data_IF_987322732191
#
_entry.id   IF_987322732191
#
_cell.length_a   1.000
_cell.length_b   1.000
_cell.length_c   1.000
_cell.angle_alpha   90.00
_cell.angle_beta   90.00
_cell.angle_gamma   90.00
#
_symmetry.space_group_name_H-M   'P 1'
#
loop_
_entity.id
_entity.type
_entity.pdbx_description
1 polymer ?
#
# COMPACT_ATOMS: atom_id res chain seq x y z
N UNK A 1 5.10 4.61 11.61
CA UNK A 1 3.71 3.41 11.65
C UNK A 1 4.81 2.00 10.93
N UNK A 2 4.50 0.82 11.59
CA UNK A 2 5.63 -0.24 11.15
C UNK A 2 4.77 -0.68 9.78
N UNK A 3 5.28 -1.62 9.20
CA UNK A 3 5.00 -2.21 8.22
C UNK A 3 3.54 -3.13 8.27
N UNK A 4 3.93 -3.93 9.53
CA UNK A 4 2.63 -4.79 10.06
C UNK A 4 1.26 -4.26 10.77
N UNK A 5 1.72 -2.76 11.29
CA UNK A 5 0.50 -1.78 11.09
C UNK A 5 -0.21 -1.33 10.30
N UNK A 6 0.63 -1.08 9.33
CA UNK A 6 0.23 -0.49 7.88
C UNK A 6 -0.45 -1.70 7.16
N UNK A 7 -0.30 -2.80 7.20
CA UNK A 7 -0.73 -3.77 6.48
C UNK A 7 -2.22 -4.09 7.34
N UNK A 8 -1.76 -4.35 8.54
CA UNK A 8 -3.39 -4.24 9.62
C UNK A 8 -4.75 -3.06 9.34
N UNK A 9 -3.98 -2.13 9.31
CA UNK A 9 -4.37 -1.28 8.54
C UNK A 9 -5.46 -1.20 7.72
N UNK A 10 -4.89 -1.60 6.20
CA UNK A 10 -5.20 -1.66 4.91
C UNK A 10 -6.01 -3.31 4.79
N UNK A 11 -6.12 -4.32 6.07
CA UNK A 11 -6.58 -5.30 5.92
C UNK A 11 -5.89 -6.07 5.24
N UNK A 12 -4.53 -5.90 4.93
CA UNK A 12 -3.74 -6.69 4.00
C UNK A 12 -2.76 -7.62 5.17
N UNK A 13 -2.23 -8.85 4.21
CA UNK A 13 -1.46 -9.60 5.35
C UNK A 13 0.14 -8.88 5.09
N UNK A 14 1.12 -9.07 6.21
CA UNK A 14 2.73 -8.83 6.51
C UNK A 14 3.29 -8.96 4.93
N UNK A 15 2.73 -9.79 4.67
CA UNK A 15 3.71 -10.99 3.79
C UNK A 15 3.25 -9.95 2.13
N UNK A 16 1.91 -9.94 1.85
CA UNK A 16 1.52 -8.91 1.36
C UNK A 16 1.77 -7.79 0.93
N UNK A 17 2.27 -6.77 2.17
CA UNK A 17 2.92 -5.58 2.39
C UNK A 17 4.58 -5.87 1.97
N UNK A 18 4.71 -6.66 2.22
CA UNK A 18 6.74 -6.61 1.96
C UNK A 18 6.85 -6.88 0.54
N UNK A 19 5.65 -8.02 -0.05
CA UNK A 19 5.91 -7.75 -1.76
C UNK A 19 5.61 -6.42 -2.49
N UNK A 20 4.64 -5.72 -1.80
CA UNK A 20 4.74 -4.40 -2.57
C UNK A 20 5.55 -3.44 -2.45
N UNK A 21 5.90 -3.71 -1.45
CA UNK A 21 7.14 -2.66 -1.20
C UNK A 21 8.43 -3.20 -1.48
N UNK A 22 8.53 -4.21 -2.33
CA UNK A 22 9.53 -4.69 -2.51
C UNK A 22 9.48 -4.71 -4.01
N UNK A 23 8.78 -4.84 -4.58
CA UNK A 23 8.17 -4.55 -6.38
C UNK A 23 8.02 -6.52 -6.58
N UNK A 24 7.92 -7.44 -5.25
CA UNK A 24 7.55 -8.60 -5.99
C UNK A 24 6.06 -8.79 -6.11
N UNK A 25 5.15 -7.89 -5.85
CA UNK A 25 4.19 -7.85 -6.78
C UNK A 25 3.88 -6.53 -7.31
N UNK A 26 3.02 -6.85 -8.26
CA UNK A 26 1.98 -5.50 -8.64
C UNK A 26 0.29 -5.38 -8.27
N UNK A 27 0.22 -4.28 -7.27
CA UNK A 27 -1.20 -4.22 -6.88
C UNK A 27 -2.34 -3.87 -7.50
N UNK A 28 -3.28 -4.34 -6.92
CA UNK A 28 -4.47 -3.83 -7.94
C UNK A 28 -4.88 -2.46 -7.72
N UNK A 29 -5.49 -1.34 -8.40
CA UNK A 29 -6.06 -0.14 -8.39
C UNK A 29 -6.94 -0.17 -7.04
N UNK A 30 -7.33 -0.86 -6.54
CA UNK A 30 -8.26 -1.22 -5.12
C UNK A 30 -7.41 -1.41 -4.17
N UNK A 31 -6.55 -2.07 -4.58
CA UNK A 31 -5.31 -1.85 -3.22
C UNK A 31 -4.66 -0.69 -2.83
N UNK A 32 -4.09 -0.40 -4.19
CA UNK A 32 -3.51 1.11 -4.41
C UNK A 32 -4.81 2.30 -3.50
N UNK A 33 -5.79 2.18 -3.98
CA UNK A 33 -6.52 3.31 -3.49
C UNK A 33 -6.60 3.20 -1.83
N UNK A 34 -6.75 1.95 -1.41
CA UNK A 34 -6.83 1.37 -0.06
C UNK A 34 -5.70 2.04 0.76
N UNK A 35 -4.27 1.71 -0.11
CA UNK A 35 -3.47 2.54 0.76
C UNK A 35 -3.47 3.73 0.57
N UNK A 36 -3.44 4.43 -0.60
CA UNK A 36 -3.76 6.02 -0.54
C UNK A 36 -4.70 6.87 0.80
N UNK A 37 -5.95 5.75 1.01
CA UNK A 37 -7.51 6.35 1.95
C UNK A 37 -6.53 6.23 3.30
N UNK A 38 -4.99 4.94 3.33
CA UNK A 38 -4.95 4.85 4.72
C UNK A 38 -3.49 5.60 4.95
N UNK A 39 -3.13 6.31 4.04
CA UNK A 39 -2.07 7.30 4.43
C UNK A 39 -2.82 8.39 4.22
N UNK A 40 -4.46 8.84 3.91
CA UNK A 40 -4.75 10.03 3.92
C UNK A 40 -4.21 11.13 2.93
N UNK A 41 -4.44 10.56 1.70
CA UNK A 41 -3.45 11.45 0.66
C UNK A 41 -4.52 10.63 -0.78
N UNK A 42 -4.46 11.39 -1.95
CA UNK A 42 -4.68 11.39 -2.79
C UNK A 42 -4.30 10.20 -3.72
N UNK A 43 -4.66 9.05 -4.24
CA UNK A 43 -4.02 8.14 -5.21
C UNK A 43 -2.69 8.18 -6.05
N UNK A 44 -3.37 9.93 -6.82
CA UNK A 44 -2.25 10.61 -7.60
C UNK A 44 -1.13 10.32 -7.15
N UNK A 45 -0.88 10.79 -6.04
CA UNK A 45 0.53 10.97 -5.23
C UNK A 45 1.35 9.74 -4.95
N UNK A 46 0.30 8.21 -4.86
CA UNK A 46 1.55 7.18 -5.14
C UNK A 46 2.17 6.77 -6.11
N UNK A 47 2.01 8.14 -7.25
CA UNK A 47 2.66 7.94 -8.49
C UNK A 47 3.42 9.18 -8.67
N UNK A 48 3.63 9.62 -7.87
CA UNK A 48 4.69 11.27 -8.34
C UNK A 48 5.89 11.37 -8.14
N UNK A 49 6.55 10.19 -8.32
CA UNK A 49 7.74 9.85 -8.41
C UNK A 49 8.73 8.86 -9.22
N UNK A 50 7.30 8.40 -10.22
CA UNK A 50 8.03 7.82 -10.80
C UNK A 50 8.25 8.39 -12.81
#
# INVERSE_FOLDING_TARGET
MSQEAFAEKCGFARTYMSRVETGGVNPSLDALQTFATALKMPLSELFAGM
#
